data_IF_821995161479
#
_entry.id   IF_821995161479
#
_cell.length_a   1.000
_cell.length_b   1.000
_cell.length_c   1.000
_cell.angle_alpha   90.00
_cell.angle_beta   90.00
_cell.angle_gamma   90.00
#
_symmetry.space_group_name_H-M   'P 1'
#
loop_
_entity.id
_entity.type
_entity.pdbx_description
1 polymer ?
#
# COMPACT_ATOMS: atom_id res chain seq x y z
N UNK A 1 17.72 10.52 -11.53
CA UNK A 1 16.67 9.65 -12.62
C UNK A 1 16.13 9.31 -11.61
N UNK A 2 14.69 9.02 -11.98
CA UNK A 2 13.63 8.37 -11.66
C UNK A 2 13.38 6.82 -11.82
N UNK A 3 13.25 6.08 -10.96
CA UNK A 3 13.09 4.83 -10.95
C UNK A 3 11.70 4.62 -10.79
N UNK A 4 11.07 3.23 -11.12
CA UNK A 4 10.11 2.27 -10.94
C UNK A 4 9.51 1.55 -10.08
N UNK A 5 9.30 1.38 -9.07
CA UNK A 5 9.25 0.60 -8.12
C UNK A 5 7.69 -0.08 -7.97
N UNK A 6 7.83 -1.35 -7.68
CA UNK A 6 6.69 -2.34 -8.19
C UNK A 6 6.83 -2.62 -6.30
N UNK A 7 5.22 -2.65 -5.60
CA UNK A 7 5.44 -3.36 -4.28
C UNK A 7 4.73 -4.41 -4.06
N UNK A 8 4.54 -5.14 -3.46
CA UNK A 8 4.23 -6.61 -3.54
C UNK A 8 3.49 -6.58 -1.60
N UNK A 9 2.37 -6.70 -2.11
CA UNK A 9 1.27 -7.13 -0.53
C UNK A 9 2.13 -7.23 0.16
N UNK A 10 2.96 -8.52 0.63
CA UNK A 10 3.40 -8.90 1.40
C UNK A 10 4.31 -8.04 2.23
N UNK A 11 4.80 -6.83 1.22
CA UNK A 11 5.69 -5.74 1.98
C UNK A 11 5.30 -4.71 2.62
N UNK A 12 3.87 -4.46 2.31
CA UNK A 12 3.09 -3.27 2.59
C UNK A 12 2.03 -3.41 3.90
N UNK A 13 1.67 -5.57 3.87
CA UNK A 13 1.51 -5.80 5.14
C UNK A 13 2.28 -5.94 6.35
N UNK A 14 3.50 -6.17 5.83
CA UNK A 14 4.65 -6.11 7.00
C UNK A 14 5.76 -4.67 7.42
N UNK A 15 4.93 -3.62 6.41
CA UNK A 15 6.08 -2.63 6.71
C UNK A 15 4.95 -1.36 5.71
N UNK A 16 3.67 -1.23 6.28
CA UNK A 16 2.84 -0.18 5.75
C UNK A 16 3.61 1.41 4.92
N UNK A 17 4.76 1.40 5.64
CA UNK A 17 5.25 2.91 5.80
C UNK A 17 5.96 2.74 4.19
N UNK A 18 6.11 1.75 4.24
CA UNK A 18 7.36 0.91 2.15
C UNK A 18 6.87 1.81 1.33
N UNK A 19 5.96 2.38 1.36
CA UNK A 19 5.54 3.04 -0.24
C UNK A 19 5.92 4.25 0.37
N UNK A 20 5.84 5.31 1.28
CA UNK A 20 6.94 6.56 1.37
C UNK A 20 8.10 6.78 1.26
N UNK A 21 9.13 5.13 1.47
CA UNK A 21 10.37 5.57 1.35
C UNK A 21 11.34 5.80 -0.21
N UNK A 22 10.46 5.71 -1.18
CA UNK A 22 11.12 5.67 -2.33
C UNK A 22 10.02 7.22 -2.90
N UNK A 23 10.92 7.97 -2.09
CA UNK A 23 9.96 9.61 -2.15
C UNK A 23 10.90 10.33 -3.77
N UNK A 24 10.67 10.83 -4.72
CA UNK A 24 11.26 11.13 -5.87
C UNK A 24 11.31 10.26 -6.75
N UNK A 25 10.85 9.11 -6.54
CA UNK A 25 10.44 7.84 -7.54
C UNK A 25 8.68 7.56 -7.62
N UNK A 26 8.52 6.78 -8.84
CA UNK A 26 7.32 6.50 -8.89
C UNK A 26 7.18 5.22 -8.64
N UNK A 27 5.66 4.86 -8.02
CA UNK A 27 5.50 3.39 -6.84
C UNK A 27 4.43 2.84 -7.54
N UNK A 28 4.50 1.93 -8.29
CA UNK A 28 3.17 1.20 -9.02
C UNK A 28 2.84 -0.04 -7.98
N UNK A 29 1.59 0.22 -7.53
CA UNK A 29 0.00 -0.83 -6.88
C UNK A 29 -0.08 -1.39 -7.94
N UNK A 30 0.02 -2.79 -8.08
CA UNK A 30 -1.16 -3.51 -8.99
C UNK A 30 -2.17 -3.46 -8.48
N UNK A 31 -3.05 -3.50 -9.41
CA UNK A 31 -4.92 -3.72 -8.86
C UNK A 31 -5.15 -4.94 -7.80
N UNK A 32 -4.37 -5.96 -7.97
CA UNK A 32 -4.44 -7.22 -7.40
C UNK A 32 -4.39 -7.50 -6.25
N UNK A 33 -2.99 -5.88 -5.45
CA UNK A 33 -2.78 -5.69 -4.28
C UNK A 33 -3.92 -4.62 -3.41
N UNK A 34 -4.53 -4.43 -4.21
CA UNK A 34 -6.22 -3.70 -3.74
C UNK A 34 -7.06 -4.76 -2.96
N UNK A 35 -7.14 -5.85 -4.09
CA UNK A 35 -8.26 -6.22 -3.36
C UNK A 35 -7.53 -7.47 -2.66
N UNK A 36 -5.68 -8.03 -2.28
CA UNK A 36 -5.48 -8.82 -1.31
C UNK A 36 -5.36 -8.10 0.01
N UNK A 37 -5.57 -6.95 0.24
CA UNK A 37 -5.56 -5.86 1.19
C UNK A 37 -7.00 -5.75 1.81
N UNK A 38 -8.10 -5.67 0.76
CA UNK A 38 -9.56 -5.76 1.36
C UNK A 38 -9.67 -7.10 2.32
N UNK A 39 -9.47 -8.01 1.52
CA UNK A 39 -9.28 -9.61 2.10
C UNK A 39 -8.54 -9.50 3.54
N UNK A 40 -7.12 -8.92 3.55
CA UNK A 40 -6.35 -9.56 4.71
C UNK A 40 -6.79 -8.29 5.91
N UNK A 41 -7.51 -6.95 5.57
CA UNK A 41 -8.16 -5.83 6.46
C UNK A 41 -9.57 -6.48 7.44
N UNK A 42 -9.64 -7.24 7.21
CA UNK A 42 -10.75 -7.72 8.24
C UNK A 42 -10.37 -8.80 9.39
N UNK A 43 -8.87 -9.23 8.88
CA UNK A 43 -8.49 -9.75 10.31
C UNK A 43 -7.84 -8.98 11.34
N UNK A 44 -7.77 -9.57 12.57
CA UNK A 44 -6.96 -9.07 13.73
C UNK A 44 -6.11 -9.22 14.31
N UNK A 45 -4.79 -9.57 13.36
CA UNK A 45 -3.79 -9.55 13.24
C UNK A 45 -2.83 -8.32 13.35
N UNK A 46 -1.74 -8.19 13.34
CA UNK A 46 -0.48 -7.15 12.81
C UNK A 46 -1.36 -7.09 11.18
N UNK A 47 -1.09 -8.14 10.49
CA UNK A 47 -1.34 -7.52 8.93
C UNK A 47 -2.62 -7.30 8.50
N UNK A 48 -3.58 -7.28 9.45
CA UNK A 48 -4.94 -6.77 9.03
C UNK A 48 -4.87 -5.09 9.49
N UNK A 49 -4.45 -5.12 10.72
CA UNK A 49 -4.25 -3.88 11.03
C UNK A 49 -3.58 -2.95 10.25
N UNK A 50 -2.33 -3.20 9.28
CA UNK A 50 -1.45 -2.85 8.39
C UNK A 50 -2.03 -2.54 7.36
N UNK A 51 -2.95 -3.68 6.50
CA UNK A 51 -3.87 -3.53 5.27
C UNK A 51 -4.53 -2.27 5.70
N UNK A 52 -5.51 -2.32 6.87
CA UNK A 52 -6.22 -1.52 6.97
C UNK A 52 -5.89 0.27 6.84
N UNK A 53 -4.49 0.32 7.72
CA UNK A 53 -3.87 1.72 7.01
C UNK A 53 -3.64 2.00 5.93
N UNK A 54 -3.10 0.67 5.13
CA UNK A 54 -2.51 0.72 3.48
C UNK A 54 -3.60 1.45 2.88
N UNK A 55 -4.79 0.94 3.12
CA UNK A 55 -6.45 0.83 2.47
C UNK A 55 -6.72 2.32 2.68
N UNK A 56 -6.66 2.99 3.73
CA UNK A 56 -6.92 4.15 4.29
C UNK A 56 -6.06 5.68 3.53
N UNK A 57 -4.63 4.85 3.79
CA UNK A 57 -3.96 6.14 2.74
C UNK A 57 -3.70 5.92 1.54
N UNK A 58 -3.55 4.43 0.56
CA UNK A 58 -4.46 4.95 -0.43
C UNK A 58 -5.79 5.24 -1.00
N UNK A 59 -6.67 5.59 -0.15
CA UNK A 59 -7.92 6.57 -0.39
C UNK A 59 -7.58 7.75 -0.50
N UNK A 60 -6.94 7.96 0.58
CA UNK A 60 -6.67 9.67 0.97
C UNK A 60 -5.55 10.26 -0.13
N UNK A 61 -4.55 9.44 -0.34
CA UNK A 61 -3.95 9.83 -1.81
C UNK A 61 -4.31 9.98 -2.98
N UNK A 62 -5.40 8.88 -3.34
CA UNK A 62 -6.33 9.11 -4.79
C UNK A 62 -7.71 10.30 -4.40
N UNK A 63 -8.02 11.22 -3.07
CA UNK A 63 -8.65 11.99 -3.40
C UNK A 63 -7.50 13.36 -3.57
N UNK A 64 -6.21 12.92 -2.94
CA UNK A 64 -5.74 14.24 -3.61
C UNK A 64 -5.00 14.09 -4.63
N UNK A 65 -4.65 12.83 -5.28
CA UNK A 65 -3.59 13.03 -6.36
C UNK A 65 -4.35 12.84 -7.92
N UNK A 66 -5.86 13.19 -7.93
CA UNK A 66 -6.60 13.26 -9.12
C UNK A 66 -6.45 14.44 -10.10
#
# INVERSE_FOLDING_TARGET
>A
MKKVFVLDTNVLLHDPMAMFRFEDNDVILPITIIEELDRFKKGAADTGRNARYVSRTLDELRQKGS
#
